data_IF_131843348060
#
_entry.id   IF_131843348060
#
_cell.length_a   1.000
_cell.length_b   1.000
_cell.length_c   1.000
_cell.angle_alpha   90.00
_cell.angle_beta   90.00
_cell.angle_gamma   90.00
#
_symmetry.space_group_name_H-M   'P 1'
#
loop_
_entity.id
_entity.type
_entity.pdbx_description
1 polymer ?
#
# COMPACT_ATOMS: atom_id res chain seq x y z
N UNK A 1 -30.57 16.75 -36.86
CA UNK A 1 -28.55 16.92 -36.85
C UNK A 1 -28.18 17.28 -35.83
N UNK A 2 -28.16 16.81 -34.83
CA UNK A 2 -26.70 17.40 -34.05
C UNK A 2 -25.50 17.52 -34.27
N UNK A 3 -25.50 19.11 -34.05
CA UNK A 3 -24.13 19.73 -34.52
C UNK A 3 -22.55 19.12 -33.44
N UNK A 4 -21.84 18.65 -33.97
CA UNK A 4 -20.98 17.99 -33.14
C UNK A 4 -20.17 19.35 -32.84
N UNK A 5 -20.15 19.86 -31.16
CA UNK A 5 -19.25 20.72 -30.76
C UNK A 5 -17.57 20.71 -31.22
N UNK A 6 -16.41 21.11 -31.26
CA UNK A 6 -15.65 20.74 -31.11
C UNK A 6 -14.94 20.25 -29.75
N UNK A 7 -14.38 19.12 -29.36
CA UNK A 7 -14.11 18.96 -27.94
C UNK A 7 -12.85 19.66 -27.46
N UNK A 8 -12.73 21.18 -26.44
CA UNK A 8 -11.88 21.56 -26.28
C UNK A 8 -10.83 20.77 -25.25
N UNK A 9 -9.93 20.89 -25.33
CA UNK A 9 -8.94 19.77 -24.35
C UNK A 9 -9.39 20.49 -22.89
N UNK A 10 -9.99 19.86 -22.26
CA UNK A 10 -10.38 20.13 -20.63
C UNK A 10 -9.22 19.69 -20.19
N UNK A 11 -8.59 21.02 -19.32
CA UNK A 11 -7.53 20.34 -18.29
C UNK A 11 -8.38 19.76 -16.97
N UNK A 12 -6.97 18.91 -16.16
CA UNK A 12 -7.30 18.16 -14.95
C UNK A 12 -8.29 19.08 -13.88
N UNK A 13 -9.13 18.80 -13.46
CA UNK A 13 -9.68 19.75 -12.54
C UNK A 13 -9.18 19.77 -11.27
N UNK A 14 -8.93 21.12 -10.41
CA UNK A 14 -8.39 20.92 -9.15
C UNK A 14 -6.87 20.21 -9.31
N UNK A 15 -5.84 20.60 -10.18
CA UNK A 15 -4.27 20.33 -10.54
C UNK A 15 -3.84 20.43 -9.16
N UNK A 16 -4.35 21.24 -8.02
CA UNK A 16 -3.23 21.73 -6.65
C UNK A 16 -3.48 20.59 -5.58
N UNK A 17 -4.84 19.99 -5.53
CA UNK A 17 -5.63 19.15 -5.01
C UNK A 17 -4.89 17.36 -5.21
N UNK A 18 -4.57 17.50 -6.60
CA UNK A 18 -4.07 16.08 -7.56
C UNK A 18 -2.50 16.53 -6.80
N UNK A 19 -2.15 17.32 -6.63
CA UNK A 19 -0.21 17.29 -6.92
C UNK A 19 -0.06 17.29 -5.43
N UNK A 20 -1.15 17.37 -4.21
CA UNK A 20 -0.82 17.94 -2.61
C UNK A 20 -1.18 15.90 -2.67
N UNK A 21 -1.99 15.38 -3.13
CA UNK A 21 -2.41 14.45 -2.61
C UNK A 21 -1.09 12.88 -3.12
N UNK A 22 -0.27 13.23 -4.15
CA UNK A 22 0.75 12.82 -4.64
C UNK A 22 1.68 13.02 -3.93
N UNK A 23 2.14 14.32 -3.44
CA UNK A 23 3.42 14.86 -2.75
C UNK A 23 3.08 13.68 -0.99
N UNK A 24 1.64 14.00 -0.60
CA UNK A 24 1.54 13.25 0.66
C UNK A 24 1.67 11.90 0.46
N UNK A 25 1.24 10.92 -0.45
CA UNK A 25 1.69 9.96 -0.52
C UNK A 25 2.98 9.49 -0.72
N UNK A 26 3.87 10.16 -1.61
CA UNK A 26 5.46 9.93 -1.84
C UNK A 26 6.35 10.16 -0.50
N UNK A 27 5.32 11.58 0.18
CA UNK A 27 6.28 11.62 1.55
C UNK A 27 5.68 10.45 2.57
N UNK A 28 4.73 9.94 2.76
CA UNK A 28 4.37 8.84 3.19
C UNK A 28 5.23 7.47 3.03
N UNK A 29 5.32 7.05 1.98
CA UNK A 29 5.88 6.27 1.47
C UNK A 29 7.35 6.24 1.33
N UNK A 30 8.43 6.90 1.43
CA UNK A 30 9.91 7.71 1.85
C UNK A 30 9.66 7.17 3.24
N UNK A 31 9.20 8.02 4.04
CA UNK A 31 9.36 7.52 5.61
C UNK A 31 8.87 6.34 5.83
N UNK A 32 7.98 5.88 5.47
CA UNK A 32 8.08 4.45 5.62
C UNK A 32 9.04 3.99 5.27
N UNK A 33 9.95 3.66 4.06
CA UNK A 33 11.27 2.63 3.60
C UNK A 33 12.44 3.65 4.48
N UNK A 34 12.69 4.73 5.16
CA UNK A 34 13.41 5.36 5.80
C UNK A 34 13.64 4.56 7.29
N UNK A 35 12.41 4.30 7.93
CA UNK A 35 12.32 3.30 9.13
C UNK A 35 13.33 2.07 9.27
N UNK A 36 13.52 1.50 8.15
CA UNK A 36 14.41 0.33 8.06
C UNK A 36 15.74 0.47 8.08
N UNK A 37 16.02 1.57 7.82
CA UNK A 37 17.93 2.37 7.34
C UNK A 37 17.90 2.68 8.60
N UNK A 38 17.53 3.53 9.38
CA UNK A 38 18.13 3.59 10.58
C UNK A 38 17.94 2.20 12.00
N UNK A 39 17.52 1.63 11.80
CA UNK A 39 17.35 0.59 12.87
C UNK A 39 18.83 -0.10 12.58
N UNK A 40 19.23 -0.22 11.54
CA UNK A 40 20.59 -0.86 11.47
C UNK A 40 21.51 -0.49 12.17
N UNK A 41 21.76 1.09 11.89
CA UNK A 41 23.00 2.30 12.22
C UNK A 41 22.66 2.47 13.83
N UNK A 42 21.26 2.63 14.00
CA UNK A 42 20.93 3.08 15.80
C UNK A 42 21.93 1.57 16.49
N UNK A 43 21.75 0.26 16.45
CA UNK A 43 22.23 -0.75 16.71
C UNK A 43 23.26 -0.86 16.60
N UNK A 44 24.46 -0.01 15.85
CA UNK A 44 26.01 -0.21 15.75
C UNK A 44 26.58 0.94 16.47
N UNK A 45 25.93 2.16 16.70
CA UNK A 45 26.08 3.36 17.35
C UNK A 45 26.28 2.65 19.01
N UNK A 46 25.47 1.83 19.82
CA UNK A 46 25.75 1.28 20.96
C UNK A 46 26.25 -0.03 21.62
N UNK A 47 27.29 -0.32 20.61
CA UNK A 47 28.23 -1.23 20.52
C UNK A 47 29.26 -1.06 21.48
N UNK A 48 29.20 0.01 22.52
CA UNK A 48 30.76 0.34 23.01
C UNK A 48 30.23 0.43 24.60
N UNK A 49 30.59 -0.67 25.33
CA UNK A 49 31.42 -0.82 26.66
C UNK A 49 29.98 -1.08 27.75
N UNK A 50 29.89 -2.04 28.36
CA UNK A 50 29.94 -2.77 29.78
C UNK A 50 29.02 -4.06 30.17
N UNK A 51 28.96 -4.59 30.82
CA UNK A 51 28.91 -5.66 31.47
C UNK A 51 28.03 -5.50 32.46
N UNK A 52 26.54 -6.00 32.10
CA UNK A 52 26.00 -6.60 33.23
C UNK A 52 24.88 -7.37 33.06
N UNK A 53 24.73 -8.53 33.99
CA UNK A 53 24.01 -9.58 34.17
C UNK A 53 22.39 -9.69 34.72
N UNK A 54 21.22 -9.21 33.85
CA UNK A 54 19.47 -9.17 34.54
C UNK A 54 19.15 -9.06 33.17
N UNK A 55 17.56 -9.85 33.57
CA UNK A 55 16.46 -10.23 32.93
C UNK A 55 15.95 -9.78 32.23
N UNK A 56 15.53 -10.80 30.95
CA UNK A 56 14.59 -10.94 30.24
C UNK A 56 13.71 -9.47 30.01
N UNK A 57 13.92 -8.92 29.62
CA UNK A 57 13.01 -7.83 28.49
C UNK A 57 12.67 -8.17 27.41
N UNK A 58 11.56 -8.56 27.80
CA UNK A 58 10.46 -8.68 26.72
C UNK A 58 10.47 -7.87 25.66
N UNK A 59 10.80 -8.24 24.51
CA UNK A 59 11.36 -7.63 23.24
C UNK A 59 10.28 -7.01 23.13
N UNK A 60 10.24 -5.79 23.06
CA UNK A 60 9.16 -4.38 22.99
C UNK A 60 9.36 -4.45 21.44
N UNK A 61 8.22 -5.13 20.83
CA UNK A 61 8.23 -5.55 19.46
C UNK A 61 8.16 -3.67 18.97
N UNK A 62 8.68 -2.93 18.90
CA UNK A 62 9.32 -1.22 18.53
C UNK A 62 8.15 -1.41 17.57
N UNK A 63 7.27 -0.23 17.29
CA UNK A 63 6.32 -0.10 15.84
C UNK A 63 6.81 0.02 14.71
N UNK A 64 7.40 -0.89 13.67
CA UNK A 64 7.81 -0.93 12.27
C UNK A 64 7.28 0.53 11.57
N UNK A 65 6.58 1.46 11.72
CA UNK A 65 6.07 2.65 11.66
C UNK A 65 6.20 3.82 12.10
N UNK A 66 6.69 4.78 11.27
CA UNK A 66 6.59 6.16 11.28
C UNK A 66 5.14 6.66 11.79
N UNK A 67 5.44 7.47 12.68
CA UNK A 67 4.11 8.00 13.15
C UNK A 67 3.98 8.98 12.14
N UNK A 68 4.52 9.44 11.85
CA UNK A 68 4.65 10.53 10.86
C UNK A 68 4.19 10.35 9.27
N UNK A 69 4.32 9.18 9.17
CA UNK A 69 4.09 8.38 8.28
C UNK A 69 2.40 8.02 7.86
N UNK A 70 2.05 7.82 9.25
CA UNK A 70 0.76 7.35 9.22
C UNK A 70 -0.19 8.85 9.39
N UNK A 71 0.39 9.62 10.27
CA UNK A 71 -0.26 11.38 9.64
C UNK A 71 -0.52 11.52 8.06
N UNK A 72 1.06 11.77 7.49
CA UNK A 72 0.73 11.65 6.44
C UNK A 72 -0.27 10.85 5.37
N UNK A 73 -0.56 9.87 5.85
CA UNK A 73 -1.69 9.07 5.04
C UNK A 73 -2.87 9.14 5.55
N UNK A 74 -3.30 9.86 6.97
CA UNK A 74 -4.61 10.04 7.49
C UNK A 74 -5.02 11.55 6.76
N UNK A 75 -3.73 12.40 6.22
CA UNK A 75 -4.08 14.24 5.98
C UNK A 75 -4.58 13.71 4.23
N UNK A 76 -4.09 12.46 3.75
CA UNK A 76 -4.37 12.15 2.03
C UNK A 76 -5.96 11.61 2.06
N UNK A 77 -5.95 11.07 3.36
CA UNK A 77 -7.70 10.73 3.16
C UNK A 77 -8.99 11.81 3.46
N UNK A 78 -7.93 12.32 4.34
CA UNK A 78 -8.89 14.10 4.56
C UNK A 78 -8.82 14.70 3.21
N UNK A 79 -8.14 14.75 2.88
CA UNK A 79 -7.66 16.15 1.52
C UNK A 79 -8.69 15.40 0.10
N UNK A 80 -8.37 14.00 -0.17
CA UNK A 80 -9.19 13.49 -1.04
C UNK A 80 -10.72 13.46 -0.66
N UNK A 81 -11.10 13.25 0.49
CA UNK A 81 -12.55 13.02 0.94
C UNK A 81 -12.81 14.42 0.70
N UNK A 82 -12.87 15.65 1.55
CA UNK A 82 -12.85 16.84 1.69
C UNK A 82 -12.79 17.35 -0.10
N UNK A 83 -12.07 17.15 -0.68
CA UNK A 83 -11.89 17.46 -2.17
C UNK A 83 -12.93 17.05 -3.45
N UNK A 84 -13.21 15.76 -2.51
CA UNK A 84 -14.49 14.68 -3.67
C UNK A 84 -13.64 14.26 -4.54
N UNK A 85 -11.90 14.00 -4.40
CA UNK A 85 -11.42 13.55 -5.72
C UNK A 85 -11.45 11.82 -5.52
N UNK A 86 -11.20 11.10 -6.86
CA UNK A 86 -11.28 10.03 -7.00
C UNK A 86 -9.88 9.38 -7.04
N UNK A 87 -9.57 9.05 -6.12
CA UNK A 87 -7.97 8.18 -6.16
C UNK A 87 -8.06 7.18 -7.16
N UNK A 88 -7.07 7.04 -7.83
CA UNK A 88 -6.59 5.60 -8.58
C UNK A 88 -6.91 4.58 -7.35
N UNK A 89 -7.13 3.18 -8.59
CA UNK A 89 -7.67 1.97 -7.94
C UNK A 89 -5.88 1.52 -7.12
N UNK A 90 -4.66 1.71 -8.02
CA UNK A 90 -3.77 1.40 -7.40
C UNK A 90 -3.12 2.10 -5.98
N UNK A 91 -3.26 3.44 -5.84
CA UNK A 91 -3.18 4.17 -4.53
C UNK A 91 -4.11 3.66 -3.45
N UNK A 92 -6.11 3.41 -3.59
CA UNK A 92 -6.16 2.51 -2.84
C UNK A 92 -5.58 1.29 -2.19
N UNK A 93 -5.73 0.79 -3.23
CA UNK A 93 -4.78 -0.81 -2.94
C UNK A 93 -3.36 -0.52 -2.07
N UNK A 94 -2.95 0.57 -2.11
CA UNK A 94 -1.57 0.57 -1.95
C UNK A 94 -1.56 0.75 -0.08
N UNK A 95 -2.19 1.20 0.36
CA UNK A 95 -3.11 2.12 1.45
C UNK A 95 -4.41 1.62 2.13
N UNK A 96 -3.53 1.33 3.68
CA UNK A 96 -4.71 0.48 4.65
C UNK A 96 -5.67 0.98 4.90
N UNK A 97 -7.41 -0.07 4.91
CA UNK A 97 -8.39 1.22 4.61
C UNK A 97 -8.58 1.11 6.33
N UNK A 98 -7.88 0.59 7.35
CA UNK A 98 -8.46 1.19 8.98
C UNK A 98 -7.47 2.54 9.57
N UNK A 99 -6.01 2.28 9.59
CA UNK A 99 -5.27 3.31 9.90
C UNK A 99 -4.34 4.05 8.59
N UNK A 100 -4.46 3.97 7.50
CA UNK A 100 -3.96 4.69 6.68
C UNK A 100 -2.35 4.56 6.16
N UNK A 101 -1.87 3.34 7.15
CA UNK A 101 -0.97 2.70 6.62
C UNK A 101 -0.40 2.72 5.31
N UNK A 102 0.49 2.97 4.40
CA UNK A 102 1.22 2.67 3.21
C UNK A 102 1.38 1.31 3.42
N UNK A 103 0.87 0.20 2.63
CA UNK A 103 1.24 -1.31 2.76
C UNK A 103 2.40 -1.37 1.58
N UNK A 104 3.46 -1.91 1.95
CA UNK A 104 4.90 -2.21 1.33
C UNK A 104 4.84 -4.01 1.57
N UNK A 105 4.37 -4.93 1.00
CA UNK A 105 4.47 -6.43 0.66
C UNK A 105 6.12 -6.06 1.49
N UNK A 106 6.18 -7.31 2.66
CA UNK A 106 7.65 -7.95 3.34
C UNK A 106 8.10 -6.29 3.96
N UNK A 107 7.06 -5.34 4.51
CA UNK A 107 7.32 -4.20 5.40
C UNK A 107 6.84 -3.83 6.09
N UNK A 108 5.63 -3.83 5.54
CA UNK A 108 4.34 -2.96 6.24
C UNK A 108 3.31 -3.75 6.60
N UNK A 109 3.12 -4.70 5.13
CA UNK A 109 2.28 -5.63 5.09
C UNK A 109 2.66 -7.09 4.50
N UNK A 110 1.95 -8.11 5.33
CA UNK A 110 2.02 -9.31 4.71
C UNK A 110 1.37 -9.47 3.40
N UNK A 111 1.71 -10.69 2.75
CA UNK A 111 1.30 -10.88 1.57
C UNK A 111 0.98 -12.36 1.43
N UNK A 112 -0.35 -12.73 1.25
CA UNK A 112 -0.08 -13.90 1.02
C UNK A 112 -1.74 -14.59 0.35
N UNK A 113 -1.71 -15.46 -0.57
CA UNK A 113 -2.89 -16.23 -1.19
C UNK A 113 -3.98 -17.09 -0.75
N UNK A 114 -4.49 -17.14 -0.50
CA UNK A 114 -5.70 -17.84 0.26
C UNK A 114 -6.75 -18.25 -1.02
N UNK A 115 -6.84 -19.63 -0.83
CA UNK A 115 -8.17 -20.48 -1.37
C UNK A 115 -9.14 -20.72 -0.35
N UNK A 116 -10.03 -20.30 0.09
CA UNK A 116 -11.00 -20.55 1.03
C UNK A 116 -12.28 -21.18 -0.03
N UNK A 117 -12.47 -21.51 -0.93
CA UNK A 117 -13.14 -21.97 -1.66
C UNK A 117 -13.26 -23.82 -1.91
N UNK A 118 -14.31 -24.13 -1.13
CA UNK A 118 -14.55 -25.73 -1.21
C UNK A 118 -13.17 -26.57 -0.37
N UNK A 119 -12.18 -26.13 0.45
CA UNK A 119 -11.26 -26.34 0.41
C UNK A 119 -9.81 -26.12 -0.66
N UNK A 120 -9.74 -25.57 -1.12
CA UNK A 120 -8.48 -25.40 -2.69
C UNK A 120 -8.64 -25.86 -3.42
N UNK A 121 -10.09 -26.51 -3.84
CA UNK A 121 -10.56 -27.31 -4.72
C UNK A 121 -10.62 -27.15 -6.13
N UNK A 122 -11.09 -25.31 -6.19
CA UNK A 122 -10.98 -24.69 -7.06
C UNK A 122 -10.00 -23.84 -7.35
N UNK A 123 -9.07 -24.31 -8.09
CA UNK A 123 -7.80 -23.22 -8.82
C UNK A 123 -8.43 -22.35 -9.02
N UNK A 124 -9.20 -21.55 -9.73
CA UNK A 124 -9.50 -19.94 -9.83
C UNK A 124 -10.04 -19.59 -9.30
N UNK A 125 -9.96 -19.59 -7.77
CA UNK A 125 -11.12 -18.71 -6.57
C UNK A 125 -9.73 -18.75 -5.55
N UNK A 126 -8.60 -18.22 -6.39
CA UNK A 126 -7.58 -17.89 -5.52
C UNK A 126 -7.47 -16.29 -5.57
N UNK A 127 -7.29 -15.87 -4.03
CA UNK A 127 -7.29 -14.52 -3.68
C UNK A 127 -6.52 -14.34 -3.48
N UNK A 128 -6.05 -12.85 -3.50
CA UNK A 128 -4.88 -12.22 -3.12
C UNK A 128 -4.98 -11.30 -1.69
N UNK A 129 -4.56 -11.82 -0.75
CA UNK A 129 -4.74 -11.13 1.01
C UNK A 129 -3.51 -10.22 1.08
N UNK A 130 -3.97 -8.86 1.44
CA UNK A 130 -2.40 -7.86 2.13
C UNK A 130 -3.31 -7.54 3.44
N UNK A 131 -2.00 -7.80 4.36
CA UNK A 131 -2.70 -8.08 5.47
C UNK A 131 -1.57 -7.05 5.65
N UNK A 132 -2.53 -5.70 6.61
CA UNK A 132 -1.78 -4.47 7.49
C UNK A 132 -0.95 -5.39 8.94
N UNK A 133 0.59 -5.04 8.83
CA UNK A 133 1.16 -5.59 10.29
C UNK A 133 0.79 -4.54 11.44
N UNK A 134 0.20 -3.31 11.56
CA UNK A 134 -0.03 -2.89 12.46
C UNK A 134 -1.30 -2.65 12.70
N UNK A 135 -2.65 -3.27 12.03
CA UNK A 135 -4.01 -3.07 13.10
C UNK A 135 -4.98 -4.31 11.83
N UNK A 136 -3.82 -5.25 11.48
CA UNK A 136 -4.40 -6.10 10.99
C UNK A 136 -5.46 -6.29 9.78
N UNK A 137 -5.50 -5.36 9.59
CA UNK A 137 -6.76 -5.00 8.26
C UNK A 137 -6.05 -5.84 7.00
N UNK A 138 -6.85 -6.29 6.44
CA UNK A 138 -7.06 -7.39 5.58
C UNK A 138 -7.86 -6.25 4.14
N UNK A 139 -6.80 -6.65 2.78
CA UNK A 139 -7.44 -6.40 1.56
C UNK A 139 -7.46 -7.65 0.73
N UNK A 140 -8.11 -7.90 0.17
CA UNK A 140 -8.33 -9.33 -0.84
C UNK A 140 -8.61 -8.75 -2.18
N UNK A 141 -8.17 -9.32 -3.35
CA UNK A 141 -8.24 -9.10 -4.16
C UNK A 141 -8.18 -10.52 -5.45
N UNK A 142 -9.31 -10.78 -5.88
CA UNK A 142 -9.65 -11.83 -6.93
C UNK A 142 -8.14 -11.95 -7.74
N UNK A 143 -7.71 -13.18 -7.63
CA UNK A 143 -6.54 -13.05 -8.49
C UNK A 143 -6.87 -13.64 -10.09
N UNK A 144 -6.54 -12.88 -10.92
CA UNK A 144 -7.04 -13.93 -12.34
C UNK A 144 -6.74 -15.02 -12.87
N UNK A 145 -7.54 -16.22 -12.71
CA UNK A 145 -6.76 -17.80 -12.93
C UNK A 145 -6.64 -17.48 -14.44
N UNK A 146 -5.22 -18.34 -14.52
CA UNK A 146 -4.72 -18.69 -15.93
C UNK A 146 -6.49 -18.85 -17.04
N UNK A 147 -7.25 -19.64 -16.35
CA UNK A 147 -8.45 -19.90 -17.13
C UNK A 147 -9.05 -18.51 -17.87
N UNK A 148 -9.01 -17.93 -17.42
CA UNK A 148 -10.05 -16.87 -17.98
C UNK A 148 -8.62 -15.39 -19.57
N UNK A 149 -7.65 -16.03 -19.19
CA UNK A 149 -6.91 -15.34 -20.25
C UNK A 149 -6.72 -16.11 -21.62
N UNK A 150 -7.50 -16.77 -21.65
CA UNK A 150 -7.56 -17.97 -23.03
C UNK A 150 -8.28 -17.02 -24.05
N UNK A 151 -9.04 -16.03 -24.04
CA UNK A 151 -9.29 -15.47 -25.25
C UNK A 151 -7.60 -14.15 -25.55
N UNK A 152 -7.30 -14.70 -26.72
CA UNK A 152 -7.19 -13.89 -27.82
C UNK A 152 -5.99 -12.62 -27.33
N UNK A 153 -4.28 -12.62 -27.34
CA UNK A 153 -3.58 -11.72 -28.29
C UNK A 153 -2.55 -12.43 -29.18
N UNK A 154 -3.48 -12.73 -30.22
CA UNK A 154 -2.24 -13.51 -31.73
C UNK A 154 -2.54 -12.19 -32.21
N UNK A 155 -1.07 -12.06 -31.74
CA UNK A 155 0.14 -10.62 -32.39
C UNK A 155 1.24 -11.52 -33.47
N UNK A 156 1.24 -12.04 -34.61
CA UNK A 156 1.92 -11.07 -35.36
C UNK A 156 2.88 -12.26 -35.71
N UNK A 157 2.75 -13.18 -36.53
CA UNK A 157 3.77 -13.71 -37.37
C UNK A 157 5.00 -12.75 -38.02
N UNK A 158 5.60 -13.04 -37.90
CA UNK A 158 7.00 -11.65 -38.87
C UNK A 158 8.27 -13.35 -39.16
#
# INVERSE_FOLDING_TARGET
MSKVKPQKSKGIPSKHLHARTTFLYQAATYLTLQTTSNKTTATRILESDEDWNSAQTCSEHVPSHSPLALQLGSDLQQVTRKAQLRLSVDLKRSLCKRCNTVLIPGRTANQSVENLSKGGKKPWADVFVLACMTCDGRKRFPIESAAQTSTEFDSTTA
#
